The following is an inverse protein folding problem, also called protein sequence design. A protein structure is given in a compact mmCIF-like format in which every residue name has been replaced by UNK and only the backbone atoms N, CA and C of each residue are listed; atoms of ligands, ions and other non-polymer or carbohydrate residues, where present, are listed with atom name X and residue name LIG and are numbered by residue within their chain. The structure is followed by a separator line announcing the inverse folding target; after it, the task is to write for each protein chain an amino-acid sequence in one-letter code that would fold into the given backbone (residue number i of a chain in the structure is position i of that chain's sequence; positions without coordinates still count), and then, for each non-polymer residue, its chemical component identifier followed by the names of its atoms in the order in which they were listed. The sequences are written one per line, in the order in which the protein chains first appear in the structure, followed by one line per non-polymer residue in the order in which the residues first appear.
data_IF_981629348590
#
_entry.id   IF_981629348590
#
_cell.length_a   1.000
_cell.length_b   1.000
_cell.length_c   1.000
_cell.angle_alpha   90.00
_cell.angle_beta   90.00
_cell.angle_gamma   90.00
#
_symmetry.space_group_name_H-M   'P 1'
#
loop_
_entity.id
_entity.type
_entity.pdbx_description
1 polymer ?
#
# COMPACT_ATOMS: atom_id res chain seq x y z
N UNK A 1 7.34 -0.01 31.82
CA UNK A 1 7.39 -1.85 31.36
C UNK A 1 6.15 -2.31 31.12
N UNK A 2 5.17 -2.95 32.38
CA UNK A 2 3.69 -3.46 31.74
C UNK A 2 2.80 -2.40 31.42
N UNK A 3 2.46 -1.20 31.80
CA UNK A 3 2.03 -0.10 31.37
C UNK A 3 2.23 0.17 29.76
N UNK A 4 3.50 0.59 29.29
CA UNK A 4 3.78 0.32 27.88
C UNK A 4 3.44 -0.62 27.31
N UNK A 5 3.57 -1.90 27.29
CA UNK A 5 2.94 -3.22 26.99
C UNK A 5 1.99 -3.22 26.83
N UNK A 6 1.02 -3.08 27.88
CA UNK A 6 -0.53 -2.58 27.09
C UNK A 6 -1.17 -1.72 26.60
N UNK A 7 0.05 -0.39 26.79
CA UNK A 7 -0.49 0.93 25.74
C UNK A 7 -0.23 0.05 24.26
N UNK A 8 1.37 -0.36 24.41
CA UNK A 8 1.41 -0.60 23.07
C UNK A 8 0.52 -2.17 22.53
N UNK A 9 0.46 -3.08 23.21
CA UNK A 9 -0.76 -3.99 22.90
C UNK A 9 -2.26 -3.82 22.66
N UNK A 10 -2.46 -2.87 23.15
CA UNK A 10 -3.99 -2.51 23.12
C UNK A 10 -3.85 -0.88 21.76
N UNK A 11 -2.85 -0.32 21.21
CA UNK A 11 -2.92 0.26 19.91
C UNK A 11 -2.56 -0.82 18.90
N UNK A 12 -1.94 -2.03 19.00
CA UNK A 12 -1.70 -2.39 17.81
C UNK A 12 -3.32 -3.27 17.62
N UNK A 13 -3.95 -3.74 19.00
CA UNK A 13 -5.57 -4.45 18.33
C UNK A 13 -6.24 -3.16 17.61
N UNK A 14 -6.06 -1.84 18.31
CA UNK A 14 -6.71 -1.18 17.60
C UNK A 14 -6.50 -0.61 16.05
N UNK A 15 -5.20 -0.58 15.73
CA UNK A 15 -4.86 -0.37 14.40
C UNK A 15 -4.93 -1.31 13.36
N UNK A 16 -5.26 -2.54 14.30
CA UNK A 16 -5.55 -3.99 13.41
C UNK A 16 -7.13 -3.87 12.89
N UNK A 17 -7.69 -3.84 13.75
CA UNK A 17 -9.43 -3.29 13.68
C UNK A 17 -9.73 -1.96 12.40
N UNK A 18 -8.71 -0.94 12.70
CA UNK A 18 -8.83 -0.07 12.07
C UNK A 18 -8.50 -0.63 10.63
N UNK A 19 -7.09 -1.14 10.16
CA UNK A 19 -6.75 -1.36 9.35
C UNK A 19 -7.92 -2.54 8.14
N UNK A 20 -8.81 -3.45 8.83
CA UNK A 20 -9.48 -3.98 8.50
C UNK A 20 -10.57 -3.34 8.09
N UNK A 21 -11.04 -2.70 8.95
CA UNK A 21 -12.60 -2.11 8.92
C UNK A 21 -11.80 -0.57 7.55
N UNK A 22 -11.45 -0.29 7.62
CA UNK A 22 -11.02 0.82 6.73
C UNK A 22 -10.67 0.27 5.42
N UNK A 23 -9.72 -0.86 5.34
CA UNK A 23 -9.69 -1.32 3.83
C UNK A 23 -11.02 -2.24 3.04
N UNK A 24 -11.54 -2.34 4.32
CA UNK A 24 -12.93 -3.14 3.18
C UNK A 24 -14.04 -1.91 2.89
N UNK A 25 -13.92 -0.67 4.00
CA UNK A 25 -14.62 0.01 3.57
C UNK A 25 -14.19 0.42 2.44
N UNK A 26 -12.73 0.97 1.92
CA UNK A 26 -12.25 1.32 0.77
C UNK A 26 -12.37 -0.12 -0.52
N UNK A 27 -12.42 -0.85 -0.03
CA UNK A 27 -12.75 -1.82 -1.12
C UNK A 27 -14.52 -1.79 -1.87
N UNK A 28 -15.31 -1.35 -0.44
CA UNK A 28 -16.96 -1.12 -1.00
C UNK A 28 -16.88 0.48 -2.03
N UNK A 29 -15.80 1.11 -1.43
CA UNK A 29 -15.70 2.45 -2.71
C UNK A 29 -15.21 2.16 -3.52
N UNK A 30 -14.55 1.37 -3.96
CA UNK A 30 -13.87 1.18 -5.08
C UNK A 30 -14.98 0.42 -5.96
N UNK A 31 -15.73 -0.29 -5.60
CA UNK A 31 -16.54 -1.37 -6.55
C UNK A 31 -18.05 -0.37 -6.53
N UNK A 32 -18.15 1.06 -6.02
CA UNK A 32 -19.32 1.79 -6.07
C UNK A 32 -19.01 2.59 -6.87
N UNK A 33 -17.79 3.34 -6.94
CA UNK A 33 -17.17 3.99 -8.24
C UNK A 33 -16.93 3.69 -9.28
N UNK A 34 -16.32 2.06 -9.27
CA UNK A 34 -16.10 1.43 -10.31
C UNK A 34 -18.26 1.42 -11.60
N UNK A 35 -19.03 0.88 -10.40
CA UNK A 35 -20.42 0.68 -10.95
C UNK A 35 -20.73 2.12 -11.49
N UNK A 36 -20.59 3.33 -10.70
CA UNK A 36 -20.99 4.68 -11.06
C UNK A 36 -20.79 5.02 -12.35
N UNK A 37 -19.28 4.80 -12.38
CA UNK A 37 -18.29 5.30 -13.55
C UNK A 37 -18.76 4.42 -15.50
N UNK A 38 -19.13 2.95 -14.80
CA UNK A 38 -19.84 2.75 -15.65
C UNK A 38 -21.71 2.57 -15.81
N UNK A 39 -21.72 3.84 -14.97
CA UNK A 39 -23.18 3.98 -15.35
C UNK A 39 -24.90 2.83 -14.76
N UNK A 40 -23.80 1.83 -14.12
CA UNK A 40 -24.26 1.46 -13.14
C UNK A 40 -24.34 1.35 -11.81
N UNK A 41 -25.69 0.63 -10.78
CA UNK A 41 -26.15 1.06 -9.59
C UNK A 41 -24.79 -0.03 -8.79
N UNK A 42 -24.05 0.44 -7.79
CA UNK A 42 -23.03 -0.26 -7.25
C UNK A 42 -23.78 -1.19 -6.17
N UNK A 43 -22.46 -2.26 -5.44
CA UNK A 43 -23.27 -2.65 -4.56
C UNK A 43 -23.72 -1.39 -3.27
N UNK A 44 -23.91 -1.78 -2.28
CA UNK A 44 -23.80 -1.31 -0.99
C UNK A 44 -22.74 -1.54 -0.04
N UNK A 45 -22.54 -0.45 0.80
CA UNK A 45 -21.00 -0.13 0.96
C UNK A 45 -20.46 -1.12 1.91
N UNK A 46 -21.46 -2.09 2.62
CA UNK A 46 -21.37 -3.32 3.23
C UNK A 46 -21.13 -4.27 2.58
N UNK A 47 -20.80 -4.83 1.56
CA UNK A 47 -20.96 -5.56 0.78
C UNK A 47 -19.52 -5.97 1.12
N UNK A 48 -18.61 -5.83 1.10
CA UNK A 48 -17.36 -6.66 1.25
C UNK A 48 -17.55 -6.89 3.03
N UNK A 49 -17.47 -6.36 3.75
CA UNK A 49 -17.86 -6.96 4.75
C UNK A 49 -18.89 -7.88 5.07
N UNK A 50 -20.24 -8.32 4.42
CA UNK A 50 -20.66 -9.49 4.31
C UNK A 50 -20.36 -10.62 3.74
N UNK A 51 -19.40 -10.22 2.89
CA UNK A 51 -18.78 -11.20 1.52
C UNK A 51 -17.50 -11.86 2.89
N UNK A 52 -16.74 -11.19 3.35
CA UNK A 52 -15.94 -11.71 4.40
C UNK A 52 -16.47 -12.89 5.43
N UNK A 53 -18.04 -11.90 5.99
CA UNK A 53 -18.37 -12.87 7.12
C UNK A 53 -19.15 -14.19 6.52
N UNK A 54 -19.57 -14.45 4.93
CA UNK A 54 -20.19 -15.65 4.62
C UNK A 54 -18.34 -16.68 3.95
N UNK A 55 -17.23 -15.82 4.08
CA UNK A 55 -16.56 -16.61 3.64
C UNK A 55 -16.17 -17.34 4.74
N UNK A 56 -15.89 -16.46 5.91
CA UNK A 56 -15.38 -17.49 7.41
C UNK A 56 -16.32 -18.18 7.64
N UNK A 57 -17.74 -18.06 7.26
CA UNK A 57 -18.85 -19.46 7.81
C UNK A 57 -18.32 -20.52 6.85
N UNK A 58 -17.78 -20.91 6.11
CA UNK A 58 -17.51 -21.36 5.27
C UNK A 58 -16.55 -22.46 5.27
N UNK A 59 -16.70 -24.35 5.39
CA UNK A 59 -15.28 -24.69 5.49
C UNK A 59 -14.21 -24.59 4.49
N UNK A 60 -13.26 -24.72 4.80
CA UNK A 60 -11.81 -24.68 3.55
C UNK A 60 -11.63 -25.77 3.30
N UNK A 61 -11.66 -26.24 1.92
CA UNK A 61 -11.42 -27.13 0.98
C UNK A 61 -9.63 -27.70 0.57
N UNK A 62 -9.07 -28.71 1.40
CA UNK A 62 -7.82 -28.63 0.90
C UNK A 62 -7.59 -29.82 -0.36
N UNK A 63 -7.13 -29.48 -1.36
CA UNK A 63 -7.00 -30.23 -2.40
C UNK A 63 -5.76 -31.45 -2.13
N UNK A 64 -6.24 -32.76 -2.49
CA UNK A 64 -5.11 -33.72 -2.45
C UNK A 64 -3.94 -34.15 -3.08
N UNK A 65 -3.98 -33.08 -4.14
CA UNK A 65 -2.44 -32.15 -4.73
C UNK A 65 -1.65 -31.90 -3.31
N UNK A 66 -2.25 -30.89 -2.94
CA UNK A 66 -1.45 -29.83 -2.37
C UNK A 66 -0.35 -29.91 -1.29
N UNK A 67 -0.01 -28.80 -1.13
CA UNK A 67 0.98 -29.41 0.60
C UNK A 67 0.44 -28.69 1.66
N UNK A 68 -0.53 -29.48 2.89
CA UNK A 68 -1.58 -29.14 3.15
C UNK A 68 -0.89 -28.15 4.30
N UNK A 69 0.17 -27.85 5.11
CA UNK A 69 0.56 -27.41 6.06
C UNK A 69 0.93 -25.82 5.30
N UNK A 70 2.09 -25.85 3.83
CA UNK A 70 2.02 -24.56 3.18
C UNK A 70 0.64 -23.87 2.76
N UNK A 71 -0.43 -24.65 2.33
CA UNK A 71 -1.35 -23.97 1.96
C UNK A 71 -2.07 -23.28 2.96
N UNK A 72 -2.38 -23.51 3.96
CA UNK A 72 -2.97 -23.31 5.40
C UNK A 72 -1.92 -22.03 5.91
N UNK A 73 -0.83 -22.12 5.82
CA UNK A 73 -0.20 -21.20 6.92
C UNK A 73 0.06 -19.68 5.46
N UNK A 74 0.12 -20.53 4.16
CA UNK A 74 0.01 -18.79 3.38
C UNK A 74 -0.71 -17.51 3.51
N UNK A 75 -1.78 -17.75 3.59
CA UNK A 75 -2.66 -16.99 4.10
C UNK A 75 -2.62 -16.32 5.68
N UNK A 76 -2.50 -16.69 6.31
CA UNK A 76 -1.89 -16.56 7.62
C UNK A 76 -1.03 -15.81 7.88
N UNK A 77 0.14 -15.57 7.08
CA UNK A 77 1.60 -15.42 6.62
C UNK A 77 1.25 -13.81 6.03
N UNK A 78 0.34 -13.67 5.09
CA UNK A 78 -0.12 -13.09 3.98
C UNK A 78 -0.75 -11.57 4.91
N UNK A 79 -1.41 -12.42 6.05
CA UNK A 79 -2.51 -11.59 6.51
C UNK A 79 -2.00 -10.54 7.95
N UNK A 80 -0.62 -11.48 8.71
CA UNK A 80 -0.24 -10.88 9.44
C UNK A 80 0.85 -9.82 8.99
N UNK A 81 2.03 -10.33 7.87
CA UNK A 81 2.49 -8.99 7.06
C UNK A 81 2.10 -8.30 6.91
N UNK A 82 0.98 -8.17 6.05
CA UNK A 82 0.19 -6.93 5.76
C UNK A 82 -0.61 -5.87 7.18
N UNK A 83 -0.69 -6.36 8.55
CA UNK A 83 -1.26 -6.16 9.46
C UNK A 83 -0.20 -5.41 9.95
N UNK A 84 1.01 -6.32 10.07
CA UNK A 84 2.35 -5.81 10.86
C UNK A 84 2.90 -4.37 9.96
N UNK A 85 2.85 -4.16 8.58
CA UNK A 85 2.66 -2.92 7.82
C UNK A 85 1.95 -1.40 8.44
N UNK A 86 0.68 -1.63 8.78
CA UNK A 86 0.31 -1.07 9.50
C UNK A 86 0.62 -0.26 11.04
N UNK A 87 1.58 -1.18 11.50
CA UNK A 87 2.50 -0.45 12.42
C UNK A 87 2.77 0.38 12.46
N UNK A 88 3.76 0.11 11.30
CA UNK A 88 4.64 0.96 10.72
C UNK A 88 4.55 1.94 10.44
N UNK A 89 3.25 2.33 9.88
CA UNK A 89 2.54 3.39 9.02
C UNK A 89 1.84 4.92 9.99
N UNK A 90 1.91 5.80 9.80
CA UNK A 90 1.48 6.79 11.32
C UNK A 90 -0.02 7.18 10.25
N UNK A 91 -0.87 5.85 10.61
CA UNK A 91 -2.29 6.06 10.03
C UNK A 91 -3.20 7.37 11.06
N UNK A 92 -2.78 8.28 10.52
CA UNK A 92 -3.43 9.55 11.82
C UNK A 92 -3.66 9.38 13.52
N UNK A 93 -3.66 10.45 13.81
CA UNK A 93 -3.76 10.21 15.06
C UNK A 93 -4.97 9.44 15.67
N UNK A 94 -4.72 8.01 15.69
CA UNK A 94 -5.99 7.24 16.21
C UNK A 94 -5.49 6.72 17.29
N UNK A 95 -4.73 7.00 18.62
CA UNK A 95 -4.23 6.83 19.60
C UNK A 95 -5.07 7.77 20.60
N UNK A 96 -4.85 7.99 21.77
CA UNK A 96 -5.51 8.55 23.00
C UNK A 96 -4.27 10.00 23.20
N UNK A 97 -4.81 10.70 22.98
CA UNK A 97 -3.50 12.13 23.34
C UNK A 97 -2.17 11.45 23.58
N UNK A 98 -1.18 11.65 23.45
CA UNK A 98 -0.35 11.33 24.68
C UNK A 98 0.81 10.03 24.25
N UNK A 99 0.43 8.99 23.86
CA UNK A 99 1.25 8.09 22.76
C UNK A 99 2.15 8.57 21.44
N UNK A 100 3.07 8.44 21.50
CA UNK A 100 3.72 8.49 20.26
C UNK A 100 3.25 7.92 19.13
N UNK A 101 2.98 8.08 18.20
CA UNK A 101 2.33 7.27 16.38
C UNK A 101 3.63 7.76 15.78
N UNK A 102 4.22 6.34 15.03
CA UNK A 102 3.85 5.39 14.96
C UNK A 102 4.13 4.44 16.14
N UNK A 103 3.42 3.55 16.42
CA UNK A 103 3.42 2.61 17.86
C UNK A 103 5.02 2.17 18.13
N UNK A 104 6.02 1.70 16.76
CA UNK A 104 7.09 1.54 16.74
C UNK A 104 8.18 2.08 16.00
N UNK A 105 7.58 3.80 16.03
CA UNK A 105 8.14 4.76 14.95
C UNK A 105 9.42 5.14 15.25
N UNK A 106 10.47 4.54 16.20
CA UNK A 106 11.42 4.61 16.91
C UNK A 106 12.65 3.66 15.97
N UNK A 107 12.00 2.58 15.34
CA UNK A 107 12.62 1.95 15.09
C UNK A 107 12.24 0.93 13.36
N UNK A 108 11.53 1.84 13.29
CA UNK A 108 10.77 1.86 11.70
C UNK A 108 11.17 2.77 10.64
N UNK A 109 11.78 1.95 9.66
CA UNK A 109 12.45 2.92 8.48
C UNK A 109 11.49 2.37 6.83
N UNK A 110 11.47 3.49 6.16
CA UNK A 110 11.03 3.48 4.70
C UNK A 110 11.31 1.96 3.94
N UNK A 111 12.66 1.39 3.87
CA UNK A 111 12.81 0.01 3.61
C UNK A 111 12.48 -0.68 4.23
N UNK A 112 12.42 -0.85 5.22
CA UNK A 112 11.47 -1.92 6.28
C UNK A 112 9.91 -2.40 5.87
N UNK A 113 9.41 -0.87 5.54
CA UNK A 113 7.95 -0.65 5.18
C UNK A 113 8.16 -1.77 3.55
N UNK A 114 8.88 -0.90 3.06
CA UNK A 114 9.24 -1.41 1.35
C UNK A 114 9.21 -2.85 1.52
N UNK A 115 10.22 -3.63 2.12
CA UNK A 115 9.80 -5.01 2.37
C UNK A 115 8.98 -5.77 2.72
N UNK A 116 8.11 -5.37 4.26
CA UNK A 116 7.31 -5.69 4.39
C UNK A 116 5.81 -5.95 3.95
N UNK A 117 5.69 -4.80 2.61
CA UNK A 117 4.75 -5.31 1.57
C UNK A 117 5.14 -5.64 0.45
N UNK A 118 6.20 -6.44 0.35
CA UNK A 118 6.21 -7.61 -0.55
C UNK A 118 6.01 -9.16 0.24
N UNK A 119 6.05 -9.34 1.61
CA UNK A 119 5.69 -10.29 2.04
C UNK A 119 4.42 -10.59 1.96
N UNK A 120 3.41 -10.03 2.03
CA UNK A 120 2.22 -10.02 1.23
C UNK A 120 1.80 -11.34 -0.35
N UNK A 121 2.73 -10.27 -0.90
CA UNK A 121 2.60 -10.93 -2.01
C UNK A 121 3.50 -12.31 -2.50
N UNK A 122 4.62 -12.55 -1.49
CA UNK A 122 5.20 -13.90 -1.70
C UNK A 122 4.37 -14.80 -0.93
N UNK A 123 3.92 -14.61 -0.08
CA UNK A 123 2.96 -15.60 0.29
C UNK A 123 2.07 -16.05 -0.23
N UNK A 124 1.36 -14.70 -0.75
CA UNK A 124 0.20 -15.43 -1.97
C UNK A 124 0.97 -16.58 -3.32
N UNK A 125 2.36 -16.08 -3.64
CA UNK A 125 2.89 -16.80 -4.46
C UNK A 125 2.96 -18.41 -4.01
N UNK A 126 3.40 -18.44 -2.74
CA UNK A 126 3.80 -19.30 -2.26
C UNK A 126 2.75 -20.27 -1.92
N UNK A 127 1.50 -19.69 -1.39
CA UNK A 127 0.12 -20.72 -1.80
C UNK A 127 -0.48 -20.96 -2.57
N UNK A 128 0.33 -20.29 -4.07
CA UNK A 128 -0.48 -20.57 -5.12
C UNK A 128 0.55 -21.53 -5.56
N UNK A 129 1.70 -21.65 -5.39
CA UNK A 129 2.26 -23.42 -6.00
C UNK A 129 1.97 -24.16 -4.82
N UNK A 130 1.89 -24.38 -3.35
CA UNK A 130 0.97 -24.70 -2.48
C UNK A 130 0.07 -25.75 -3.12
N UNK A 131 -0.95 -25.29 -4.21
CA UNK A 131 -2.17 -25.31 -4.24
C UNK A 131 -2.18 -27.03 -5.00
N UNK A 132 -1.09 -27.13 -6.04
CA UNK A 132 -0.51 -28.22 -6.60
C UNK A 132 -1.36 -28.39 -8.30
N UNK A 133 -2.09 -26.83 -8.53
CA UNK A 133 -2.83 -27.27 -9.38
C UNK A 133 -1.92 -25.92 -10.72
N UNK A 134 -1.98 -26.59 -12.00
CA UNK A 134 -1.22 -26.07 -13.37
C UNK A 134 -1.65 -24.49 -13.31
N UNK A 135 -3.10 -24.14 -13.05
CA UNK A 135 -3.31 -22.47 -13.52
C UNK A 135 -3.01 -21.71 -12.20
N UNK A 136 -2.84 -22.50 -11.07
CA UNK A 136 -2.49 -21.32 -9.31
C UNK A 136 -0.74 -21.53 -9.66
N UNK A 137 -0.39 -22.28 -10.74
CA UNK A 137 1.42 -22.50 -10.59
C UNK A 137 1.50 -21.32 -11.85
N UNK A 138 0.45 -20.98 -12.64
CA UNK A 138 1.10 -19.84 -13.63
C UNK A 138 0.84 -18.63 -13.18
N UNK A 139 -0.30 -18.86 -12.28
CA UNK A 139 -0.41 -17.52 -11.65
C UNK A 139 0.45 -16.73 -10.30
N UNK A 140 0.79 -17.86 -10.17
CA UNK A 140 2.40 -17.74 -9.21
C UNK A 140 3.46 -17.32 -9.88
N UNK A 141 3.75 -17.72 -10.93
CA UNK A 141 4.94 -17.20 -11.31
C UNK A 141 4.83 -15.70 -12.42
N UNK A 142 3.64 -15.59 -12.80
CA UNK A 142 3.01 -13.79 -13.22
C UNK A 142 3.02 -13.20 -12.06
N UNK A 143 2.54 -13.05 -11.13
CA UNK A 143 2.85 -12.81 -10.16
C UNK A 143 4.06 -12.32 -9.46
N UNK A 144 5.14 -12.98 -9.27
CA UNK A 144 6.48 -13.31 -9.26
C UNK A 144 7.14 -12.01 -10.13
N UNK A 145 6.89 -12.67 -11.61
CA UNK A 145 7.99 -11.29 -11.83
C UNK A 145 7.08 -9.97 -12.17
N UNK A 146 5.44 -9.75 -11.53
CA UNK A 146 5.11 -8.38 -11.87
C UNK A 146 6.12 -7.64 -10.52
N UNK A 147 5.61 -8.81 -9.46
CA UNK A 147 6.15 -7.99 -8.33
C UNK A 147 7.96 -7.41 -7.81
N UNK A 148 8.75 -8.46 -8.53
CA UNK A 148 10.29 -7.59 -9.14
C UNK A 148 10.03 -6.70 -9.99
N UNK A 149 9.30 -6.49 -10.71
CA UNK A 149 9.09 -5.67 -11.98
C UNK A 149 8.77 -4.23 -11.50
N UNK A 150 7.79 -4.29 -10.23
CA UNK A 150 7.30 -2.83 -9.63
C UNK A 150 8.09 -2.26 -8.23
N UNK A 151 9.24 -3.40 -7.76
CA UNK A 151 9.49 -2.51 -6.30
C UNK A 151 11.11 -1.67 -6.87
N UNK A 152 11.44 -2.04 -8.22
CA UNK A 152 12.64 -1.36 -8.86
C UNK A 152 11.91 0.62 -8.64
N UNK A 153 10.96 1.08 -9.47
CA UNK A 153 10.35 2.30 -9.35
C UNK A 153 9.67 2.54 -8.07
N UNK A 154 8.86 1.38 -7.16
CA UNK A 154 9.18 2.41 -5.77
C UNK A 154 10.16 2.35 -5.06
N UNK A 155 11.44 1.70 -5.00
CA UNK A 155 12.82 1.84 -4.26
C UNK A 155 13.14 2.93 -4.83
N UNK A 156 13.21 3.25 -6.35
CA UNK A 156 13.39 4.67 -6.84
C UNK A 156 12.90 6.17 -6.36
N UNK A 157 11.53 6.17 -5.82
CA UNK A 157 10.37 6.85 -5.67
C UNK A 157 10.99 7.20 -4.04
N UNK A 158 11.24 6.00 -3.51
CA UNK A 158 11.59 6.26 -1.46
C UNK A 158 13.10 6.33 -1.70
N UNK A 159 14.10 6.36 -2.04
CA UNK A 159 15.86 6.66 -2.37
C UNK A 159 15.65 7.84 -2.82
N UNK A 160 14.46 8.52 -3.75
CA UNK A 160 15.24 9.94 -4.26
C UNK A 160 14.55 10.99 -2.87
N UNK A 161 13.00 10.83 -1.69
CA UNK A 161 12.79 11.27 -1.10
C UNK A 161 13.49 11.63 0.15
N UNK A 162 14.05 10.04 0.41
CA UNK A 162 15.30 10.17 1.11
C UNK A 162 16.28 11.03 0.83
N UNK A 163 16.74 10.59 -0.13
CA UNK A 163 18.17 11.50 -0.31
C UNK A 163 17.93 13.21 -0.39
N UNK A 164 16.82 13.71 -0.80
CA UNK A 164 16.31 15.02 -0.58
C UNK A 164 16.89 15.62 1.25
N UNK A 165 15.85 14.65 1.45
CA UNK A 165 15.91 14.92 3.57
C UNK A 165 17.03 14.92 3.88
N UNK A 166 17.60 14.19 3.20
CA UNK A 166 19.42 13.94 3.77
C UNK A 166 20.32 14.99 3.68
N UNK A 167 19.78 15.67 1.82
CA UNK A 167 20.48 17.21 1.82
C UNK A 167 20.41 17.99 2.49
N UNK A 168 18.97 18.29 2.92
CA UNK A 168 18.04 19.38 3.90
C UNK A 168 19.19 19.14 4.88
N UNK A 169 19.82 17.78 5.39
CA UNK A 169 20.63 18.32 6.68
C UNK A 169 19.80 17.86 7.66
N UNK A 170 18.75 16.97 7.66
CA UNK A 170 17.67 16.20 8.64
C UNK A 170 18.52 15.20 9.22
N UNK A 171 18.55 14.57 10.45
CA UNK A 171 18.65 13.53 10.92
C UNK A 171 17.95 12.08 10.73
N UNK A 172 18.37 11.21 10.35
CA UNK A 172 17.49 9.92 10.13
C UNK A 172 16.53 10.18 8.81
N UNK A 173 17.26 10.07 7.22
CA UNK A 173 16.24 10.50 6.52
C UNK A 173 15.37 9.53 5.69
N UNK A 174 15.46 8.32 5.82
CA UNK A 174 14.81 7.36 6.11
C UNK A 174 13.53 7.02 6.98
N UNK A 175 14.05 7.16 8.13
CA UNK A 175 12.77 7.49 9.26
C UNK A 175 11.13 7.79 8.84
N UNK A 176 10.23 7.47 9.15
CA UNK A 176 8.93 7.54 8.80
C UNK A 176 8.51 8.86 9.59
N UNK A 177 8.60 9.26 10.77
CA UNK A 177 8.82 10.29 11.52
C UNK A 177 9.26 11.59 11.22
N UNK A 178 10.49 11.62 10.13
CA UNK A 178 10.80 12.56 9.36
C UNK A 178 10.76 13.15 8.59
N UNK A 179 10.26 12.25 7.71
CA UNK A 179 9.23 12.39 6.18
C UNK A 179 7.67 12.90 6.41
N UNK A 180 7.12 12.72 7.83
CA UNK A 180 6.11 12.96 8.38
C UNK A 180 5.72 14.37 8.39
N UNK A 181 7.02 15.20 8.98
CA UNK A 181 7.52 16.18 10.15
C UNK A 181 7.49 17.15 8.95
N UNK A 182 8.61 16.69 7.72
CA UNK A 182 9.05 17.52 6.67
C UNK A 182 8.19 17.03 5.51
N UNK A 183 7.46 17.99 5.05
CA UNK A 183 6.80 18.01 3.74
C UNK A 183 7.45 17.81 2.40
N UNK A 184 7.91 16.89 1.71
CA UNK A 184 8.59 17.42 0.85
C UNK A 184 8.72 18.42 -0.05
N UNK A 185 7.14 19.22 -0.30
CA UNK A 185 6.88 20.23 -1.48
C UNK A 185 7.91 21.61 -0.71
N UNK A 186 7.85 21.87 0.65
CA UNK A 186 8.48 22.62 1.28
C UNK A 186 9.79 22.55 1.18
N UNK A 187 10.58 21.52 0.98
CA UNK A 187 12.22 21.50 0.99
C UNK A 187 12.63 21.21 -0.43
N UNK A 188 11.57 21.74 -1.39
CA UNK A 188 12.28 21.11 -2.58
C UNK A 188 12.00 22.39 -3.68
N UNK A 189 12.74 23.45 -4.25
CA UNK A 189 12.65 24.14 -5.00
C UNK A 189 11.54 24.15 -6.66
N UNK A 190 11.86 24.85 -7.61
CA UNK A 190 10.57 24.43 -8.68
C UNK A 190 11.07 23.63 -9.98
N UNK A 191 12.36 23.49 -9.89
CA UNK A 191 13.12 22.40 -10.76
C UNK A 191 12.30 20.45 -10.05
N UNK A 192 12.52 20.75 -8.68
CA UNK A 192 12.23 19.30 -7.45
C UNK A 192 10.58 19.40 -7.72
N UNK A 193 9.85 20.09 -7.82
CA UNK A 193 8.41 20.10 -7.84
C UNK A 193 7.93 19.43 -8.93
N UNK A 194 8.66 19.29 -10.13
CA UNK A 194 8.33 18.62 -11.50
C UNK A 194 9.21 17.34 -10.91
N UNK A 195 10.07 17.00 -10.40
CA UNK A 195 10.74 15.63 -10.22
C UNK A 195 9.74 14.86 -9.41
N UNK A 196 9.01 16.07 -7.95
CA UNK A 196 8.46 15.01 -7.35
C UNK A 196 7.07 15.06 -8.13
N UNK A 197 6.40 15.42 -9.19
CA UNK A 197 5.32 15.06 -9.38
C UNK A 197 5.62 13.75 -10.52
N UNK A 198 6.22 13.47 -11.07
CA UNK A 198 6.66 12.62 -11.80
C UNK A 198 6.79 11.24 -10.83
N UNK A 199 7.63 11.29 -10.00
CA UNK A 199 7.49 10.20 -8.95
C UNK A 199 6.16 9.75 -7.94
N UNK A 200 5.41 10.64 -7.94
CA UNK A 200 3.67 10.50 -7.80
C UNK A 200 3.29 10.07 -8.69
N UNK A 201 3.49 9.85 -9.83
CA UNK A 201 3.12 10.02 -11.36
C UNK A 201 3.51 8.10 -11.28
N UNK A 202 4.71 7.75 -11.10
CA UNK A 202 5.42 6.57 -10.79
C UNK A 202 4.72 6.08 -9.51
N UNK A 203 4.31 6.62 -8.66
CA UNK A 203 3.64 5.39 -7.26
C UNK A 203 2.21 5.44 -7.66
N UNK A 204 1.61 6.23 -8.04
CA UNK A 204 0.82 6.53 -8.83
C UNK A 204 -0.10 4.84 -9.65
N UNK A 205 0.81 4.38 -10.75
CA UNK A 205 1.28 3.48 -11.37
C UNK A 205 1.78 2.07 -10.68
N UNK A 206 2.74 1.94 -9.91
CA UNK A 206 2.99 1.06 -8.82
C UNK A 206 1.65 0.82 -7.90
N UNK A 207 0.89 1.36 -7.27
CA UNK A 207 -0.23 0.93 -6.74
C UNK A 207 -1.23 -0.01 -6.87
N UNK A 208 -1.51 0.27 -8.09
CA UNK A 208 -2.57 -1.24 -9.16
C UNK A 208 -1.55 -2.36 -9.40
N UNK A 209 -0.88 -1.67 -9.59
CA UNK A 209 0.25 -3.34 -9.84
C UNK A 209 0.78 -4.00 -8.33
N UNK A 210 0.65 -3.19 -7.30
CA UNK A 210 1.01 -3.93 -6.22
C UNK A 210 -0.24 -4.78 -5.68
N UNK A 211 -1.05 -3.97 -5.43
CA UNK A 211 -2.59 -4.60 -5.35
C UNK A 211 -3.34 -5.50 -6.31
N UNK A 212 -2.93 -6.00 -7.34
CA UNK A 212 -2.54 -7.01 -8.16
C UNK A 212 -4.49 -6.35 -9.20
N UNK A 213 -4.48 -5.16 -9.36
CA UNK A 213 -5.56 -4.83 -9.58
C UNK A 213 -5.51 -4.19 -11.17
N UNK A 214 -6.08 -4.40 -11.68
CA UNK A 214 -6.80 -4.13 -13.33
C UNK A 214 -6.05 -2.58 -13.33
N UNK A 215 -4.84 -2.14 -14.21
CA UNK A 215 -4.55 -2.70 -15.45
C UNK A 215 -3.44 -4.02 -15.31
N UNK A 216 -2.81 -4.37 -14.21
CA UNK A 216 -2.10 -4.99 -13.38
C UNK A 216 -2.76 -6.35 -12.84
N UNK A 217 -3.53 -6.53 -13.63
CA UNK A 217 -4.51 -7.95 -13.34
C UNK A 217 -3.68 -8.96 -14.00
N UNK A 218 -2.53 -9.16 -13.61
CA UNK A 218 -1.90 -10.66 -14.62
C UNK A 218 -1.83 -11.74 -13.40
N UNK A 219 -2.08 -12.06 -12.61
CA UNK A 219 -2.21 -13.02 -11.69
C UNK A 219 -3.26 -13.93 -11.15
N UNK A 220 -4.57 -13.24 -11.16
CA UNK A 220 -5.75 -13.62 -10.88
C UNK A 220 -6.69 -14.00 -12.35
N UNK A 221 -6.09 -13.15 -13.16
CA UNK A 221 -6.62 -13.21 -14.37
C UNK A 221 -8.02 -14.46 -14.98
N UNK A 222 -8.82 -13.50 -14.65
CA UNK A 222 -10.18 -14.51 -14.36
C UNK A 222 -10.53 -15.20 -16.07
N UNK A 223 -10.61 -13.97 -17.21
CA UNK A 223 -10.79 -14.77 -18.04
C UNK A 223 -9.56 -15.82 -18.89
N UNK A 224 -8.13 -15.67 -18.40
CA UNK A 224 -7.21 -16.57 -18.93
C UNK A 224 -6.75 -17.70 -17.91
N UNK A 225 -6.81 -17.57 -16.55
CA UNK A 225 -6.87 -18.80 -15.75
C UNK A 225 -7.83 -18.67 -14.56
N UNK A 226 -8.93 -18.89 -14.94
CA UNK A 226 -10.25 -18.69 -13.90
C UNK A 226 -10.26 -18.78 -12.71
N UNK A 227 -9.40 -17.41 -12.62
CA UNK A 227 -8.83 -16.99 -11.15
C UNK A 227 -7.46 -17.33 -10.40
N UNK A 228 -6.79 -18.04 -11.38
CA UNK A 228 -5.01 -17.95 -11.42
C UNK A 228 -4.80 -18.44 -10.10
N UNK A 229 -4.00 -17.87 -9.00
CA UNK A 229 -3.58 -17.56 -8.03
C UNK A 229 -4.28 -18.40 -6.75
N UNK A 230 -5.88 -17.81 -6.72
CA UNK A 230 -6.80 -18.07 -5.91
C UNK A 230 -7.71 -19.12 -6.43
N UNK A 231 -7.64 -20.12 -7.45
CA UNK A 231 -8.29 -21.06 -7.97
C UNK A 231 -9.00 -21.85 -6.71
N UNK A 232 -7.64 -22.66 -6.24
CA UNK A 232 -7.84 -23.65 -5.30
C UNK A 232 -8.23 -23.02 -4.11
N UNK A 233 -8.36 -21.66 -3.69
CA UNK A 233 -8.69 -21.12 -2.01
C UNK A 233 -10.29 -21.31 -1.95
N UNK A 234 -10.47 -21.75 -0.89
CA UNK A 234 -12.37 -22.00 -0.45
C UNK A 234 -11.99 -21.32 1.12
N UNK A 235 -13.45 -20.78 1.46
CA UNK A 235 -13.91 -20.58 2.67
C UNK A 235 -12.93 -19.58 3.21
N UNK A 236 -12.49 -20.15 4.36
CA UNK A 236 -11.85 -19.37 5.30
C UNK A 236 -10.39 -18.73 4.77
N UNK A 237 -9.63 -19.55 4.29
CA UNK A 237 -8.46 -19.13 3.52
C UNK A 237 -8.47 -18.04 2.50
N UNK A 238 -9.84 -18.22 1.96
CA UNK A 238 -10.03 -17.17 0.58
C UNK A 238 -10.27 -16.10 1.38
N UNK A 239 -10.74 -15.95 2.73
CA UNK A 239 -11.36 -14.95 3.65
C UNK A 239 -10.13 -14.12 4.34
N UNK A 240 -8.75 -14.82 4.68
CA UNK A 240 -7.53 -14.22 4.83
C UNK A 240 -6.79 -13.60 3.97
N UNK A 241 -6.68 -14.28 2.67
CA UNK A 241 -6.38 -13.15 1.35
C UNK A 241 -6.94 -12.50 1.12
N UNK A 242 -8.16 -12.23 1.11
CA UNK A 242 -9.43 -11.44 0.60
C UNK A 242 -8.87 -10.14 1.69
N UNK A 243 -9.07 -10.38 3.05
CA UNK A 243 -7.97 -9.18 4.39
C UNK A 243 -6.90 -8.72 4.14
N UNK A 244 -5.66 -10.09 4.01
CA UNK A 244 -4.65 -9.43 3.67
C UNK A 244 -4.16 -8.56 2.69
N UNK A 245 -5.37 -8.66 1.29
CA UNK A 245 -5.27 -7.42 0.21
C UNK A 245 -5.62 -5.93 1.11
N UNK A 246 -7.12 -6.18 1.86
CA UNK A 246 -7.75 -4.94 2.42
C UNK A 246 -6.99 -4.12 3.27
N UNK A 247 -6.20 -4.89 3.90
CA UNK A 247 -5.08 -4.61 4.81
C UNK A 247 -3.55 -3.49 4.07
N UNK A 248 -3.09 -4.33 2.90
CA UNK A 248 -1.90 -4.12 2.11
C UNK A 248 -2.80 -3.15 1.29
N UNK A 249 -4.01 -2.97 0.86
CA UNK A 249 -4.41 -1.62 0.25
C UNK A 249 -4.20 -0.60 1.32
N UNK A 250 -5.17 -0.43 2.33
CA UNK A 250 -4.42 0.43 3.42
C UNK A 250 -2.88 1.11 3.50
N UNK A 251 -2.54 0.12 3.56
CA UNK A 251 -0.84 0.35 3.88
C UNK A 251 -0.42 0.89 2.61
N UNK A 252 -1.04 0.13 1.25
CA UNK A 252 -0.17 1.34 -0.06
C UNK A 252 -0.62 2.86 -0.02
N UNK A 253 -2.13 2.92 0.23
CA UNK A 253 -2.63 4.42 0.41
C UNK A 253 -2.03 4.98 1.58
N UNK A 254 -1.68 4.25 2.56
CA UNK A 254 -1.26 5.47 3.35
C UNK A 254 0.06 4.98 3.26
N UNK A 255 1.31 4.46 2.69
CA UNK A 255 2.22 5.45 2.00
C UNK A 255 2.95 6.37 1.42
N UNK A 256 1.59 6.39 0.00
CA UNK A 256 1.47 7.26 -0.50
C UNK A 256 1.40 8.72 0.16
N UNK A 257 0.19 8.54 1.09
CA UNK A 257 0.40 9.60 1.67
C UNK A 257 1.25 10.33 2.43
N UNK A 258 1.69 9.55 2.89
CA UNK A 258 3.13 9.92 4.19
C UNK A 258 4.49 10.10 3.13
N UNK A 259 4.31 9.40 1.72
CA UNK A 259 5.40 10.28 0.78
C UNK A 259 4.85 11.89 0.91
N UNK A 260 3.89 11.71 0.09
CA UNK A 260 3.46 13.06 -0.83
C UNK A 260 2.50 14.09 -0.47
N UNK A 261 1.91 13.30 0.85
CA UNK A 261 1.00 14.86 1.48
C UNK A 261 0.91 14.18 3.09
N UNK A 262 2.02 14.42 3.43
CA UNK A 262 2.12 14.44 4.98
C UNK A 262 1.96 15.94 5.95
N UNK A 263 0.52 16.32 5.68
CA UNK A 263 -0.14 17.46 5.76
C UNK A 263 -1.02 17.03 6.98
N UNK A 264 -0.88 17.39 8.39
CA UNK A 264 -2.06 17.49 9.30
C UNK A 264 -3.19 18.96 9.07
N UNK A 265 -4.23 18.77 9.35
CA UNK A 265 -5.21 19.80 10.29
C UNK A 265 -5.46 20.58 11.20
N UNK A 266 -4.81 19.69 12.25
CA UNK A 266 -4.70 20.10 13.39
C UNK A 266 -4.14 21.35 14.05
N UNK A 267 -2.99 21.33 13.58
CA UNK A 267 -1.96 22.66 13.46
C UNK A 267 -2.52 24.25 12.79
N UNK A 268 -3.20 23.64 11.65
CA UNK A 268 -3.87 24.83 10.69
C UNK A 268 -4.94 25.89 11.65
N UNK A 269 -5.60 24.54 12.48
CA UNK A 269 -7.49 25.04 12.80
C UNK A 269 -7.08 25.21 14.60
N UNK A 270 -5.88 25.08 14.65
CA UNK A 270 -5.49 25.15 16.12
C UNK A 270 -5.89 24.68 17.31
N UNK A 271 -7.06 23.66 16.50
CA UNK A 271 -7.09 22.63 17.45
C UNK A 271 -6.27 21.66 18.50
N UNK A 272 -6.65 21.44 19.72
CA UNK A 272 -5.83 20.48 20.55
C UNK A 272 -6.48 19.68 21.16
N UNK A 273 -6.27 18.42 21.62
CA UNK A 273 -6.90 17.24 21.83
C UNK A 273 -7.51 16.36 21.11
N UNK A 274 -8.75 15.91 21.60
CA UNK A 274 -9.51 14.27 20.96
C UNK A 274 -10.03 15.03 19.80
N UNK A 275 -10.52 16.19 19.93
CA UNK A 275 -11.38 17.01 18.13
C UNK A 275 -10.14 16.95 17.14
N UNK A 276 -8.91 17.54 17.43
CA UNK A 276 -7.87 17.68 16.49
C UNK A 276 -7.18 16.52 16.30
N UNK A 277 -7.43 15.47 17.06
CA UNK A 277 -6.89 13.96 16.53
C UNK A 277 -7.94 13.27 15.85
N UNK A 278 -9.20 13.00 15.55
CA UNK A 278 -10.26 13.09 15.31
C UNK A 278 -10.29 14.22 13.72
N UNK A 279 -10.47 15.14 13.61
CA UNK A 279 -9.94 15.97 12.05
C UNK A 279 -8.84 15.42 11.30
N UNK A 280 -8.00 15.30 12.17
CA UNK A 280 -6.65 14.36 11.51
C UNK A 280 -6.89 13.33 10.89
N UNK A 281 -7.54 12.76 11.63
CA UNK A 281 -7.73 10.89 11.05
C UNK A 281 -8.74 11.22 9.87
N UNK A 282 -9.75 11.77 10.04
CA UNK A 282 -10.61 12.23 9.00
C UNK A 282 -9.71 12.20 7.82
N UNK A 283 -9.11 13.48 7.68
CA UNK A 283 -8.11 14.31 6.86
C UNK A 283 -7.87 12.93 6.19
N UNK A 284 -6.97 12.33 7.16
CA UNK A 284 -5.97 11.06 6.27
C UNK A 284 -7.08 10.43 5.18
N UNK A 285 -8.06 9.79 5.71
CA UNK A 285 -8.90 8.46 5.33
C UNK A 285 -9.44 9.46 4.00
N UNK A 286 -10.07 11.03 4.31
CA UNK A 286 -10.23 11.33 2.66
C UNK A 286 -8.93 11.64 2.00
N UNK A 287 -7.79 12.05 2.31
CA UNK A 287 -6.35 11.43 1.82
C UNK A 287 -6.35 10.27 1.04
N UNK A 288 -6.78 8.88 1.68
CA UNK A 288 -6.56 7.89 0.75
C UNK A 288 -7.62 7.87 0.24
N UNK A 289 -9.07 7.95 0.17
CA UNK A 289 -9.95 7.94 -0.35
C UNK A 289 -9.24 8.47 -2.07
N UNK A 290 -9.05 9.75 -1.70
CA UNK A 290 -8.61 10.45 -3.39
C UNK A 290 -7.39 9.93 -3.75
N UNK A 291 -6.33 9.41 -3.11
CA UNK A 291 -5.09 8.72 -3.80
C UNK A 291 -6.02 7.06 -4.32
N UNK A 292 -6.37 6.49 -3.39
CA UNK A 292 -7.00 5.27 -4.16
C UNK A 292 -7.84 5.39 -5.56
N UNK A 293 -8.75 6.81 -5.18
CA UNK A 293 -9.81 7.01 -6.57
C UNK A 293 -8.88 7.19 -7.52
N UNK A 294 -8.33 8.44 -7.55
CA UNK A 294 -7.42 8.65 -9.14
C UNK A 294 -5.85 6.91 -9.60
N UNK A 295 -5.39 6.18 -8.17
CA UNK A 295 -4.61 5.48 -8.37
C UNK A 295 -4.93 3.81 -9.06
N UNK A 296 -6.50 3.55 -8.05
CA UNK A 296 -6.89 2.43 -8.81
C UNK A 296 -8.02 2.54 -8.76
N UNK A 297 -9.21 3.37 -8.61
CA UNK A 297 -10.50 3.26 -9.31
C UNK A 297 -11.17 4.01 -10.87
N UNK A 298 -9.97 4.90 -11.01
CA UNK A 298 -10.26 5.35 -12.43
C UNK A 298 -8.77 4.86 -13.42
N UNK A 299 -7.89 4.45 -12.99
CA UNK A 299 -7.11 3.49 -13.67
C UNK A 299 -7.90 2.58 -14.09
N UNK A 300 -8.75 1.35 -13.17
CA UNK A 300 -9.21 0.47 -13.54
C UNK A 300 -10.70 0.16 -14.89
N UNK A 301 -11.28 1.72 -14.41
CA UNK A 301 -12.29 2.14 -15.19
C UNK A 301 -11.48 2.20 -17.16
N UNK A 302 -10.55 3.14 -17.15
CA UNK A 302 -10.44 3.84 -17.92
C UNK A 302 -9.34 2.89 -18.90
N UNK A 303 -8.86 1.68 -18.13
CA UNK A 303 -7.52 1.33 -19.11
C UNK A 303 -8.17 -0.03 -18.88
N UNK A 304 -7.29 -1.53 -19.76
CA UNK A 304 -7.97 -2.12 -20.18
C UNK A 304 -6.52 -3.18 -19.74
N UNK A 305 -6.72 -4.46 -19.28
CA UNK A 305 -5.89 -5.45 -19.09
C UNK A 305 -4.98 -5.65 -19.85
N UNK A 306 -3.96 -5.51 -19.11
CA UNK A 306 -2.35 -5.65 -19.80
C UNK A 306 -2.13 -7.16 -20.09
N UNK A 307 -1.17 -7.49 -20.83
CA UNK A 307 -0.89 -8.69 -21.18
C UNK A 307 1.01 -8.48 -20.22
N UNK A 308 1.03 -9.82 -19.88
CA UNK A 308 2.88 -9.52 -18.96
C UNK A 308 3.39 -9.09 -19.77
N UNK A 309 4.07 -9.48 -20.87
CA UNK A 309 5.21 -8.82 -21.37
C UNK A 309 5.04 -7.61 -21.38
N UNK A 310 3.86 -6.63 -21.71
CA UNK A 310 3.30 -4.86 -21.26
C UNK A 310 3.74 -4.72 -20.29
N UNK A 311 3.66 -5.66 -19.34
CA UNK A 311 3.48 -5.00 -17.65
C UNK A 311 4.59 -4.99 -17.19
N UNK A 312 5.82 -6.17 -17.73
CA UNK A 312 7.04 -5.77 -17.45
C UNK A 312 8.15 -4.58 -17.96
N UNK A 313 7.42 -4.74 -19.17
CA UNK A 313 8.36 -3.72 -20.01
C UNK A 313 7.73 -2.11 -20.06
N UNK A 314 6.77 -1.98 -19.25
CA UNK A 314 6.34 -0.60 -18.69
C UNK A 314 6.82 -0.59 -17.29
N UNK A 315 6.67 -1.11 -16.72
CA UNK A 315 7.86 -1.24 -14.88
C UNK A 315 9.47 -0.69 -15.17
N UNK A 316 9.96 -2.05 -15.89
CA UNK A 316 11.66 -1.68 -16.07
C UNK A 316 11.44 -0.66 -17.11
N UNK A 317 11.07 -0.94 -18.19
CA UNK A 317 11.52 0.52 -18.91
C UNK A 317 11.08 1.63 -18.70
N UNK A 318 9.47 2.32 -19.10
CA UNK A 318 9.13 3.61 -19.11
C UNK A 318 9.11 4.07 -17.31
N UNK A 319 8.45 3.28 -16.36
CA UNK A 319 8.45 3.59 -15.37
C UNK A 319 9.61 4.19 -14.25
N UNK A 320 10.49 3.05 -14.31
CA UNK A 320 12.20 2.96 -14.17
C UNK A 320 13.00 4.22 -14.42
N UNK A 321 12.62 4.65 -15.94
CA UNK A 321 13.18 5.81 -17.00
C UNK A 321 12.61 6.95 -16.08
N UNK A 322 11.12 7.03 -16.52
CA UNK A 322 10.30 8.77 -15.28
C UNK A 322 10.70 8.42 -13.82
N UNK A 323 10.92 7.23 -13.03
CA UNK A 323 11.59 7.66 -11.60
C UNK A 323 12.78 7.92 -11.52
N UNK A 324 13.65 7.41 -12.24
CA UNK A 324 15.31 8.00 -12.29
C UNK A 324 15.18 9.73 -13.13
N UNK A 325 14.44 9.86 -13.80
CA UNK A 325 14.56 11.50 -14.40
C UNK A 325 14.16 12.15 -12.69
N UNK A 326 12.82 11.70 -12.72
CA UNK A 326 12.43 12.20 -10.98
C UNK A 326 13.41 12.96 -9.91
N UNK A 327 13.73 10.98 -9.60
CA UNK A 327 15.68 11.60 -8.71
C UNK A 327 16.05 12.78 -9.10
N UNK A 328 16.75 12.53 -10.57
CA UNK A 328 17.78 13.40 -11.19
C UNK A 328 17.38 14.40 -10.93
N UNK A 329 16.32 15.24 -11.30
CA UNK A 329 15.47 16.63 -10.76
C UNK A 329 15.57 16.81 -9.70
N UNK A 330 15.21 15.79 -8.26
CA UNK A 330 15.46 15.89 -6.78
C UNK A 330 16.76 16.21 -6.66
N UNK A 331 17.97 15.71 -7.39
CA UNK A 331 19.13 15.96 -7.14
C UNK A 331 19.87 17.30 -7.42
N UNK A 332 19.70 17.82 -9.07
CA UNK A 332 19.88 18.72 -9.25
C UNK A 332 19.42 20.05 -8.53
N UNK A 333 18.32 20.14 -8.11
CA UNK A 333 17.77 21.33 -7.01
C UNK A 333 18.18 21.34 -5.78
N UNK A 334 18.44 20.31 -5.45
CA UNK A 334 19.33 20.06 -4.21
C UNK A 334 21.08 20.82 -4.44
N UNK A 335 21.66 20.17 -5.38
CA UNK A 335 22.83 21.18 -5.73
C UNK A 335 22.92 22.27 -6.27
N UNK A 336 21.69 23.19 -6.74
CA UNK A 336 21.41 24.60 -6.67
C UNK A 336 21.42 25.49 -5.65
N UNK A 337 20.51 24.45 -4.60
CA UNK A 337 19.98 25.40 -3.36
C UNK A 337 21.18 25.83 -2.57
N UNK A 338 21.57 24.31 -2.19
CA UNK A 338 23.36 24.37 -1.11
C UNK A 338 24.34 24.56 -1.78
N UNK A 339 24.51 25.08 -3.15
CA UNK A 339 25.79 25.69 -3.81
C UNK A 339 25.82 27.33 -3.51
N UNK A 340 24.84 27.85 -3.33
CA UNK A 340 25.01 29.06 -3.11
C UNK A 340 25.82 29.09 -1.62
N UNK A 341 25.92 28.24 -0.62
CA UNK A 341 26.14 28.25 0.51
C UNK A 341 28.17 27.78 0.80
N UNK A 342 28.54 27.23 -0.55
CA UNK A 342 29.85 27.32 -0.30
C UNK A 342 30.81 27.80 -1.05
N UNK A 343 30.35 29.10 -1.46
CA UNK A 343 30.85 30.25 -1.73
C UNK A 343 30.66 30.70 -1.04
#
# INVERSE_FOLDING_TARGET
MIGELLATGVGAVLITLFGIIAGLFLMGIDRICAARMQMRQGPPLTQPFTDIRKLLCKDSVVPANAIPSLFNAAPIVAFASAVTVLFYLPLGSILPVGTPLPIIGEYGDLILIMYLLTVPALAMVAGGFASGSPYASVGAQREMVTMIAYEFPLAIAIVAIAWRLAVAGLVMPFSVNTIAAHPIWTEVGPAGIIGCILLLIVLAWVTPAELSRIPCDTPEAETELCGGLLVEYSGRNLALFSLSMAAKLVAMAGLAVLLFFPWNLSPVLGLSGIMGAGVDLLFFLLKVIVVMFFSVSLVRVVMARFRINTVVSLYWGWLTTIGLIGMFLIILDGSFLFGGCLS
#
